data_IF_126002422667
#
_entry.id   IF_126002422667
#
_cell.length_a   1.000
_cell.length_b   1.000
_cell.length_c   1.000
_cell.angle_alpha   90.00
_cell.angle_beta   90.00
_cell.angle_gamma   90.00
#
_symmetry.space_group_name_H-M   'P 1'
#
loop_
_entity.id
_entity.type
_entity.pdbx_description
1 polymer ?
#
# COMPACT_ATOMS: atom_id res chain seq x y z
N UNK A 1 16.97 -2.90 8.77
CA UNK A 1 18.34 -2.85 9.42
C UNK A 1 19.30 -1.23 8.83
N UNK A 2 19.65 -1.87 8.04
CA UNK A 2 21.13 -0.59 7.35
C UNK A 2 20.36 0.77 7.28
N UNK A 3 18.91 0.82 6.83
CA UNK A 3 18.51 2.44 6.94
C UNK A 3 18.21 3.21 8.31
N UNK A 4 17.95 2.32 9.45
CA UNK A 4 17.83 2.41 10.83
C UNK A 4 19.57 2.92 11.16
N UNK A 5 20.53 2.09 11.28
CA UNK A 5 21.66 1.95 11.70
C UNK A 5 22.30 3.41 10.82
N UNK A 6 21.87 3.62 9.64
CA UNK A 6 22.35 4.87 8.62
C UNK A 6 21.44 6.16 9.29
N UNK A 7 20.61 6.16 9.75
CA UNK A 7 20.14 7.35 10.68
C UNK A 7 20.99 7.70 11.95
N UNK A 8 21.12 6.57 12.92
CA UNK A 8 21.43 6.64 14.24
C UNK A 8 23.60 7.16 13.95
N UNK A 9 23.61 6.39 12.79
CA UNK A 9 25.17 6.92 12.34
C UNK A 9 25.30 8.65 12.31
N UNK A 10 24.09 9.14 11.30
CA UNK A 10 24.27 10.38 11.21
C UNK A 10 23.77 11.42 12.28
N UNK A 11 23.23 11.00 13.26
CA UNK A 11 23.15 11.81 14.40
C UNK A 11 24.93 12.24 15.27
N UNK A 12 25.68 10.88 15.26
CA UNK A 12 26.88 11.28 15.24
C UNK A 12 27.76 11.92 14.69
N UNK A 13 28.01 12.18 13.48
CA UNK A 13 28.94 12.81 12.89
C UNK A 13 27.88 14.69 12.54
N UNK A 14 27.62 14.78 13.13
CA UNK A 14 27.02 16.66 12.60
C UNK A 14 27.83 17.90 13.52
N UNK A 15 29.01 17.36 14.12
CA UNK A 15 29.90 18.27 15.12
C UNK A 15 30.86 18.81 13.42
N UNK A 16 30.53 19.80 13.14
CA UNK A 16 31.28 20.66 11.50
C UNK A 16 30.56 20.85 10.46
N UNK A 17 29.40 20.26 10.37
CA UNK A 17 29.00 20.47 9.19
C UNK A 17 27.99 22.08 9.51
N UNK A 18 28.14 22.42 7.99
CA UNK A 18 27.32 24.13 7.96
C UNK A 18 26.00 24.09 8.79
N UNK A 19 25.54 25.09 9.34
CA UNK A 19 24.03 25.41 9.73
C UNK A 19 23.14 26.25 9.08
N UNK A 20 23.87 27.10 8.16
CA UNK A 20 23.94 28.06 7.14
C UNK A 20 24.61 27.68 5.73
N UNK A 21 23.92 27.73 4.30
CA UNK A 21 24.39 27.76 3.23
C UNK A 21 23.95 29.02 2.03
N UNK A 22 24.45 29.39 1.31
CA UNK A 22 24.27 30.68 0.53
C UNK A 22 23.56 29.57 -0.49
N UNK A 23 22.31 30.57 -1.21
CA UNK A 23 21.55 29.64 -1.75
C UNK A 23 21.73 29.24 -3.10
N UNK A 24 23.12 29.79 -3.59
CA UNK A 24 24.28 29.76 -4.83
C UNK A 24 25.06 28.23 -4.66
N UNK A 25 24.96 28.21 -3.51
CA UNK A 25 25.83 26.80 -3.13
C UNK A 25 24.50 25.63 -2.93
N UNK A 26 23.45 25.88 -3.53
CA UNK A 26 22.32 24.67 -3.27
C UNK A 26 21.88 24.32 -4.56
N UNK A 27 21.75 23.41 -5.02
CA UNK A 27 21.21 22.44 -6.29
C UNK A 27 19.40 21.72 -6.00
N UNK A 28 18.52 22.36 -6.64
CA UNK A 28 16.91 21.44 -6.51
C UNK A 28 17.32 20.05 -6.72
N UNK A 29 16.27 19.23 -5.64
CA UNK A 29 16.31 17.90 -5.90
C UNK A 29 16.32 17.04 -6.99
N UNK A 30 17.01 15.86 -7.58
CA UNK A 30 16.69 15.05 -8.69
C UNK A 30 14.79 14.75 -8.02
N UNK A 31 14.40 14.31 -6.93
CA UNK A 31 13.48 13.71 -7.06
C UNK A 31 12.06 14.68 -6.32
N UNK A 32 12.39 15.46 -7.02
CA UNK A 32 10.76 16.71 -6.50
C UNK A 32 9.55 16.33 -7.39
N UNK A 33 8.61 15.71 -6.67
CA UNK A 33 7.16 15.56 -6.86
C UNK A 33 6.48 16.58 -7.92
N UNK A 34 6.74 17.99 -7.00
CA UNK A 34 5.88 19.05 -7.47
C UNK A 34 6.29 19.74 -8.68
N UNK A 35 5.48 19.38 -10.18
CA UNK A 35 5.79 20.21 -11.33
C UNK A 35 5.09 21.43 -11.43
N UNK A 36 3.67 21.29 -10.35
CA UNK A 36 3.10 22.74 -10.34
C UNK A 36 3.27 23.21 -9.13
N UNK A 37 3.78 24.42 -8.91
CA UNK A 37 3.61 25.02 -6.98
C UNK A 37 2.63 26.19 -7.87
N UNK A 38 1.74 26.28 -6.77
CA UNK A 38 0.94 27.98 -6.85
C UNK A 38 1.86 28.72 -6.51
N UNK A 39 1.71 29.63 -7.63
CA UNK A 39 2.72 30.87 -7.35
C UNK A 39 2.30 31.89 -6.16
N UNK A 40 0.68 32.04 -6.23
CA UNK A 40 0.32 32.74 -4.91
C UNK A 40 0.46 32.37 -3.43
N UNK A 41 0.64 30.96 -3.06
CA UNK A 41 1.23 30.78 -2.34
C UNK A 41 2.66 30.51 -1.74
N UNK A 42 3.18 30.76 -3.01
CA UNK A 42 4.41 31.02 -2.65
C UNK A 42 5.25 32.58 -2.91
N UNK A 43 4.52 33.10 -3.07
CA UNK A 43 4.96 34.94 -2.51
C UNK A 43 4.20 35.11 -1.48
N UNK A 44 3.13 34.60 -1.02
CA UNK A 44 2.70 34.73 0.82
C UNK A 44 3.81 33.97 1.76
N UNK A 45 4.08 33.12 1.17
CA UNK A 45 5.39 32.40 1.95
C UNK A 45 6.88 33.37 1.90
N UNK A 46 7.20 33.89 0.60
CA UNK A 46 8.50 34.60 0.74
C UNK A 46 8.42 36.12 1.17
N UNK A 47 6.80 36.42 1.23
CA UNK A 47 6.77 37.81 1.67
C UNK A 47 6.89 37.09 3.86
N UNK A 48 6.17 36.22 4.69
CA UNK A 48 6.29 35.67 5.70
C UNK A 48 8.14 35.25 5.87
N UNK A 49 9.01 34.70 4.87
CA UNK A 49 10.26 34.17 5.30
C UNK A 49 10.96 35.86 5.05
N UNK A 50 10.59 36.63 4.20
CA UNK A 50 11.21 38.14 4.46
C UNK A 50 10.65 38.95 5.91
N UNK A 51 9.94 38.46 6.59
CA UNK A 51 9.64 38.98 8.11
C UNK A 51 9.86 38.38 9.11
N UNK A 52 10.07 37.28 8.93
CA UNK A 52 10.06 36.31 10.09
C UNK A 52 11.73 35.56 9.96
N UNK A 53 12.29 35.27 8.42
CA UNK A 53 13.37 34.15 8.35
C UNK A 53 12.58 33.06 8.18
N UNK A 54 13.73 31.95 8.52
CA UNK A 54 13.51 30.73 7.92
C UNK A 54 13.01 29.72 8.86
N UNK A 55 12.43 29.48 9.71
CA UNK A 55 11.42 29.08 10.61
C UNK A 55 12.34 27.26 11.04
N UNK A 56 11.97 26.99 9.84
CA UNK A 56 12.77 25.07 9.53
C UNK A 56 13.86 25.17 8.77
N UNK A 57 14.92 25.28 9.49
CA UNK A 57 16.00 24.60 8.42
C UNK A 57 15.84 23.60 6.96
N UNK A 58 15.96 24.12 5.97
CA UNK A 58 16.21 22.95 4.71
C UNK A 58 17.40 22.17 4.84
N UNK A 59 16.58 20.94 4.47
CA UNK A 59 16.78 19.56 4.45
C UNK A 59 18.32 19.54 3.26
N UNK A 60 19.52 19.37 3.28
CA UNK A 60 20.17 19.16 2.21
C UNK A 60 21.50 18.03 2.78
N UNK A 61 21.91 17.80 1.12
CA UNK A 61 23.26 16.86 1.25
C UNK A 61 24.26 17.42 0.63
N UNK A 62 25.68 16.74 0.93
CA UNK A 62 26.95 17.17 -0.03
C UNK A 62 26.72 16.26 -0.90
N UNK A 63 26.77 16.81 -2.35
CA UNK A 63 26.99 15.84 -3.51
C UNK A 63 28.76 15.68 -3.68
N UNK A 64 29.02 14.77 -3.89
CA UNK A 64 30.32 14.15 -4.05
C UNK A 64 30.49 13.95 -5.48
N UNK A 65 29.92 13.54 -6.47
CA UNK A 65 30.01 13.11 -7.71
C UNK A 65 29.14 14.21 -9.15
N UNK A 66 29.97 13.98 -9.78
CA UNK A 66 28.93 14.99 -10.85
C UNK A 66 29.44 16.20 -11.25
N UNK A 67 28.75 16.72 -12.30
CA UNK A 67 28.71 18.05 -12.54
C UNK A 67 28.58 19.10 -11.21
N UNK A 68 28.12 18.73 -9.95
CA UNK A 68 27.53 19.48 -9.29
C UNK A 68 28.47 18.94 -7.64
N UNK A 69 29.44 18.49 -8.38
CA UNK A 69 30.26 17.99 -7.21
C UNK A 69 30.83 19.05 -6.25
N UNK A 70 30.83 18.48 -4.64
CA UNK A 70 31.29 19.80 -4.02
C UNK A 70 29.95 20.75 -3.43
N UNK A 71 29.11 21.33 -4.43
CA UNK A 71 27.09 22.00 -4.03
C UNK A 71 26.42 20.81 -3.11
N UNK A 72 25.52 21.91 -2.64
CA UNK A 72 24.58 20.78 -1.88
C UNK A 72 22.84 20.95 -2.58
N UNK A 73 22.83 19.31 -2.60
CA UNK A 73 21.68 19.32 -3.42
C UNK A 73 20.16 19.22 -1.90
N UNK A 74 19.03 19.51 -2.37
CA UNK A 74 17.89 19.60 -1.64
C UNK A 74 17.01 18.58 -1.46
N UNK A 75 17.17 18.18 -0.16
CA UNK A 75 16.45 16.59 -0.21
C UNK A 75 15.18 17.05 0.11
N UNK A 76 15.38 18.37 1.20
CA UNK A 76 13.63 18.41 1.59
C UNK A 76 13.50 20.18 1.78
N UNK A 77 12.41 20.75 1.53
CA UNK A 77 12.17 21.89 1.63
C UNK A 77 12.39 23.00 0.65
N UNK A 78 12.33 22.46 -0.81
CA UNK A 78 12.24 23.03 -1.77
C UNK A 78 11.57 24.60 -1.79
N UNK A 79 10.00 24.52 -1.59
CA UNK A 79 9.23 25.97 -1.17
C UNK A 79 9.81 27.19 -0.70
N UNK A 80 11.14 26.42 0.55
CA UNK A 80 11.55 27.85 1.42
C UNK A 80 12.63 27.73 0.87
N UNK A 81 13.31 27.26 -0.16
CA UNK A 81 14.32 27.65 -0.83
C UNK A 81 13.88 28.54 -2.05
N UNK A 82 12.51 28.37 -2.74
CA UNK A 82 12.98 29.45 -3.76
C UNK A 82 11.67 30.43 -3.02
N UNK A 83 11.02 30.58 -1.99
CA UNK A 83 10.55 31.69 -1.55
C UNK A 83 11.90 32.50 -0.81
N UNK A 84 12.40 32.02 -0.41
CA UNK A 84 13.73 32.53 0.47
C UNK A 84 14.78 33.50 -1.11
N UNK A 85 15.03 32.96 -1.91
CA UNK A 85 14.94 33.39 -3.36
C UNK A 85 14.91 34.72 -3.74
N UNK A 86 12.88 34.21 -3.86
CA UNK A 86 11.93 35.38 -4.00
C UNK A 86 12.70 36.51 -2.90
N UNK A 87 12.77 36.24 -1.72
CA UNK A 87 12.13 37.05 -0.40
C UNK A 87 13.95 37.74 -0.59
N UNK A 88 14.47 37.72 -1.50
CA UNK A 88 16.08 38.36 -1.97
C UNK A 88 16.93 38.00 -0.92
N UNK A 89 17.05 36.82 0.26
CA UNK A 89 17.64 36.37 1.01
C UNK A 89 18.94 36.01 0.21
N UNK A 90 20.56 35.52 0.89
CA UNK A 90 21.68 35.14 0.13
C UNK A 90 21.97 33.84 0.97
N UNK A 91 21.09 33.99 2.25
CA UNK A 91 21.64 32.67 2.67
C UNK A 91 20.30 32.03 3.46
N UNK A 92 20.63 31.06 3.83
CA UNK A 92 19.17 29.95 4.29
C UNK A 92 19.95 29.24 5.44
N UNK A 93 18.92 28.52 6.74
CA UNK A 93 19.35 27.73 7.61
C UNK A 93 19.21 25.97 6.60
N UNK A 94 20.03 25.82 7.28
CA UNK A 94 20.28 24.69 6.72
C UNK A 94 20.60 23.18 7.79
N UNK A 95 19.95 21.97 7.55
CA UNK A 95 20.59 20.38 7.96
C UNK A 95 21.47 19.89 7.28
N UNK A 96 22.58 19.53 7.27
CA UNK A 96 22.64 18.77 6.36
C UNK A 96 23.00 17.72 6.32
N UNK A 97 23.04 16.57 5.56
CA UNK A 97 23.09 14.85 5.92
C UNK A 97 23.88 14.46 4.92
N UNK A 98 24.74 13.42 6.11
CA UNK A 98 25.83 12.62 4.70
C UNK A 98 25.24 11.45 4.51
N UNK A 99 24.24 11.31 3.61
CA UNK A 99 23.27 10.23 3.40
C UNK A 99 23.64 9.91 1.45
N UNK A 100 23.45 8.11 1.16
CA UNK A 100 23.71 7.54 -0.47
C UNK A 100 22.32 8.95 -0.49
N UNK A 101 22.52 8.12 -1.92
CA UNK A 101 21.38 8.81 -2.93
C UNK A 101 19.86 7.90 -2.83
N UNK A 102 20.35 7.02 -2.59
CA UNK A 102 19.33 5.98 -1.98
C UNK A 102 18.44 6.55 -0.59
N UNK A 103 19.60 6.73 0.17
CA UNK A 103 18.38 7.45 1.47
C UNK A 103 18.03 8.61 1.54
N UNK A 104 18.37 9.74 0.87
CA UNK A 104 18.52 10.66 0.62
C UNK A 104 17.07 10.80 -0.10
N UNK A 105 17.08 9.96 -1.32
CA UNK A 105 15.24 9.95 -2.07
C UNK A 105 14.09 9.81 -1.32
N UNK A 106 14.65 8.34 -0.63
CA UNK A 106 14.38 7.38 1.00
C UNK A 106 13.06 9.15 1.95
N UNK A 107 13.86 9.67 2.06
CA UNK A 107 14.03 10.82 2.96
C UNK A 107 12.81 11.61 2.54
N UNK A 108 13.54 12.31 1.11
CA UNK A 108 12.13 13.07 0.69
C UNK A 108 10.99 12.96 0.15
N UNK A 109 10.95 11.09 -0.06
CA UNK A 109 9.44 10.53 -0.16
C UNK A 109 8.58 10.75 1.29
N UNK A 110 9.45 10.11 2.46
CA UNK A 110 8.70 10.17 3.40
C UNK A 110 8.18 11.78 4.14
N UNK A 111 9.17 12.19 3.92
CA UNK A 111 8.54 14.04 3.90
C UNK A 111 7.43 14.53 3.44
N UNK A 112 7.34 14.13 2.36
CA UNK A 112 6.61 14.14 1.07
C UNK A 112 5.00 13.38 1.36
N UNK A 113 5.11 12.15 2.23
CA UNK A 113 4.21 11.42 2.35
C UNK A 113 3.61 12.32 3.94
N UNK A 114 4.34 12.43 4.57
CA UNK A 114 3.88 13.26 6.05
C UNK A 114 3.36 14.03 6.15
N UNK A 115 2.75 14.82 5.02
CA UNK A 115 1.99 16.11 4.64
C UNK A 115 0.69 15.78 4.92
N UNK A 116 -0.14 16.76 5.65
CA UNK A 116 -1.74 16.99 6.08
C UNK A 116 -2.14 16.79 4.96
N UNK A 117 -2.03 17.22 3.88
CA UNK A 117 -2.68 17.44 2.46
C UNK A 117 -2.82 16.98 1.87
N UNK A 118 -2.13 15.24 1.95
CA UNK A 118 -1.81 14.08 0.92
C UNK A 118 -3.73 13.69 0.98
N UNK A 119 -4.02 12.91 0.17
CA UNK A 119 -5.16 11.89 -0.04
C UNK A 119 -4.42 10.60 0.19
N UNK A 120 -5.33 9.69 0.51
CA UNK A 120 -5.78 8.49 1.07
C UNK A 120 -5.12 7.59 -0.03
N UNK A 121 -5.09 7.87 -1.40
CA UNK A 121 -4.41 7.02 -2.30
C UNK A 121 -3.14 8.04 -2.62
N UNK A 122 -2.31 8.88 -2.84
CA UNK A 122 -1.38 9.86 -2.70
C UNK A 122 -0.38 8.53 -1.65
N UNK A 123 -1.08 8.91 -0.39
CA UNK A 123 -0.13 8.08 0.94
C UNK A 123 0.08 6.71 0.17
N UNK A 124 -0.82 6.24 -0.07
CA UNK A 124 -0.69 4.54 -0.75
C UNK A 124 0.30 4.05 -1.40
N UNK A 125 0.28 5.53 -2.32
CA UNK A 125 1.20 5.23 -3.58
C UNK A 125 2.65 5.63 -3.63
N UNK A 126 2.61 6.86 -2.45
CA UNK A 126 4.05 7.04 -1.52
C UNK A 126 4.49 5.89 -0.80
N UNK A 127 3.89 4.85 0.23
CA UNK A 127 4.15 3.79 1.02
C UNK A 127 4.82 2.87 -0.39
N UNK A 128 3.47 2.36 -1.44
CA UNK A 128 3.93 1.59 -2.17
C UNK A 128 5.60 1.59 -2.95
N UNK A 129 5.70 3.63 -3.18
CA UNK A 129 7.00 3.39 -3.73
C UNK A 129 8.22 3.25 -2.78
N UNK A 130 8.19 3.21 -1.30
CA UNK A 130 8.93 3.10 0.03
C UNK A 130 8.95 1.40 -0.06
N UNK A 131 8.15 0.98 -0.11
CA UNK A 131 8.31 -0.84 -0.66
C UNK A 131 9.03 -1.41 -1.51
N UNK A 132 8.31 -1.01 -2.54
CA UNK A 132 8.98 -0.82 -3.91
C UNK A 132 10.51 -0.63 -4.33
N UNK A 133 10.53 0.73 -4.56
CA UNK A 133 11.49 1.32 -4.80
C UNK A 133 12.91 1.19 -3.75
N UNK A 134 12.57 1.60 -2.47
CA UNK A 134 14.01 1.27 -1.70
C UNK A 134 13.52 0.31 -0.52
N UNK A 135 13.33 -0.73 -0.79
CA UNK A 135 13.31 -2.17 -0.57
C UNK A 135 12.69 -2.55 0.92
N UNK A 136 12.01 -1.66 1.76
CA UNK A 136 11.48 -1.55 2.64
C UNK A 136 10.80 -2.43 2.81
N UNK A 137 10.56 -3.53 4.15
CA UNK A 137 8.94 -4.19 4.43
C UNK A 137 7.63 -3.17 4.70
N UNK A 138 6.69 -3.57 4.27
CA UNK A 138 5.43 -3.27 4.90
C UNK A 138 5.16 -2.21 6.35
N UNK A 139 6.04 -2.91 7.75
CA UNK A 139 6.60 -2.23 8.90
C UNK A 139 7.63 -1.32 8.52
N UNK A 140 8.51 -1.37 7.98
CA UNK A 140 9.79 -0.30 8.60
C UNK A 140 8.97 1.12 7.20
N UNK A 141 7.66 1.00 6.18
CA UNK A 141 7.65 2.15 5.43
C UNK A 141 6.41 3.05 6.66
N UNK A 142 5.43 1.76 6.96
CA UNK A 142 4.71 2.21 7.87
C UNK A 142 5.26 2.87 9.09
N UNK A 143 6.66 2.67 9.92
CA UNK A 143 7.22 2.96 10.92
C UNK A 143 7.80 4.52 10.60
N UNK A 144 8.39 4.41 9.31
CA UNK A 144 9.12 5.76 8.67
C UNK A 144 7.89 7.02 8.50
N UNK A 145 6.60 6.68 7.89
CA UNK A 145 5.69 7.62 7.48
C UNK A 145 4.66 7.86 8.98
N UNK A 146 5.32 7.30 10.07
CA UNK A 146 4.44 7.81 11.42
C UNK A 146 3.04 6.85 11.92
N UNK A 147 2.76 5.59 10.79
CA UNK A 147 1.53 5.03 10.43
C UNK A 147 2.05 3.52 11.80
N UNK A 148 0.56 3.31 12.00
CA UNK A 148 0.57 1.49 11.85
C UNK A 148 0.59 0.78 10.76
N UNK A 149 1.78 -0.24 10.82
CA UNK A 149 1.16 -1.37 10.17
C UNK A 149 -0.08 -1.98 9.90
N UNK A 150 -0.90 -1.60 10.22
CA UNK A 150 -2.15 -2.20 10.03
C UNK A 150 -2.98 -1.22 9.48
N UNK A 151 -2.71 0.29 9.34
CA UNK A 151 -2.75 1.35 8.57
C UNK A 151 -2.07 1.56 7.09
N UNK A 152 -1.26 1.32 7.56
CA UNK A 152 -0.80 1.09 6.29
C UNK A 152 -0.65 -0.30 5.22
N UNK A 153 -1.21 -1.24 6.01
CA UNK A 153 -1.45 -2.09 5.13
C UNK A 153 -2.88 -1.64 4.74
N UNK A 154 -3.87 -0.97 5.19
CA UNK A 154 -4.98 -0.79 4.75
C UNK A 154 -4.99 0.54 3.42
N UNK A 155 -4.35 1.55 3.83
CA UNK A 155 -4.04 2.53 2.54
C UNK A 155 -3.46 1.28 1.06
N UNK A 156 -2.43 0.65 1.31
CA UNK A 156 -1.82 -0.26 0.22
C UNK A 156 -3.14 -0.89 -0.56
N UNK A 157 -4.29 -1.62 0.39
CA UNK A 157 -4.96 -1.85 -0.65
C UNK A 157 -5.86 -1.29 -1.13
N UNK A 158 -6.25 -0.61 -0.69
CA UNK A 158 -6.73 0.82 -1.73
C UNK A 158 -6.37 0.68 -3.18
N UNK A 159 -5.20 0.78 -3.41
CA UNK A 159 -4.51 0.60 -4.96
C UNK A 159 -4.95 -0.62 -5.88
N UNK A 160 -5.56 -1.93 -5.19
CA UNK A 160 -6.37 -3.04 -5.99
C UNK A 160 -7.79 -2.55 -5.70
N UNK A 161 -8.04 -1.16 -5.61
CA UNK A 161 -9.58 -0.92 -6.47
C UNK A 161 -9.34 -0.61 -7.84
N UNK A 162 -10.92 -1.02 -8.23
CA UNK A 162 -10.85 -0.34 -9.86
C UNK A 162 -10.81 1.20 -9.88
N UNK A 163 -9.82 1.51 -10.87
CA UNK A 163 -10.39 2.95 -11.10
C UNK A 163 -11.06 4.05 -11.10
N UNK A 164 -12.27 3.52 -11.48
CA UNK A 164 -13.57 4.46 -11.23
C UNK A 164 -13.75 4.38 -10.14
N UNK A 165 -13.94 3.47 -9.23
CA UNK A 165 -13.86 3.41 -7.54
C UNK A 165 -12.90 4.07 -6.56
N UNK A 166 -11.98 4.08 -7.34
CA UNK A 166 -10.61 4.88 -6.69
C UNK A 166 -11.15 6.64 -6.86
N UNK A 167 -11.48 6.98 -7.93
CA UNK A 167 -11.63 8.43 -8.74
C UNK A 167 -12.96 8.85 -7.48
N UNK A 168 -13.90 8.24 -7.11
CA UNK A 168 -15.01 8.36 -6.14
C UNK A 168 -14.11 8.59 -5.09
N UNK A 169 -13.48 7.40 -4.42
CA UNK A 169 -12.92 7.81 -3.07
C UNK A 169 -12.28 9.38 -2.85
N UNK A 170 -11.14 9.96 -4.46
CA UNK A 170 -10.91 10.83 -4.52
C UNK A 170 -11.62 11.92 -4.37
N UNK A 171 -12.97 12.16 -5.31
CA UNK A 171 -14.11 12.96 -5.28
C UNK A 171 -14.95 13.44 -3.76
N UNK A 172 -14.92 11.91 -2.91
CA UNK A 172 -15.20 12.06 -1.44
C UNK A 172 -16.94 11.56 -1.97
N UNK A 173 -17.31 10.80 -2.95
CA UNK A 173 -18.59 10.59 -2.91
C UNK A 173 -18.96 9.11 -1.81
N UNK A 174 -17.57 8.25 -1.96
CA UNK A 174 -17.35 7.24 -0.60
C UNK A 174 -16.77 7.38 0.09
N UNK A 175 -16.17 7.00 1.37
CA UNK A 175 -15.44 7.56 2.24
C UNK A 175 -14.20 5.93 2.66
N UNK A 176 -13.40 5.63 3.22
CA UNK A 176 -12.37 5.07 3.32
C UNK A 176 -13.04 3.33 4.15
N UNK A 177 -13.94 3.65 5.05
CA UNK A 177 -15.03 2.45 4.78
C UNK A 177 -15.45 1.58 3.92
N UNK A 178 -16.04 2.61 3.01
CA UNK A 178 -16.55 2.38 1.64
C UNK A 178 -15.88 1.25 0.97
N UNK A 179 -15.18 2.10 0.93
CA UNK A 179 -13.57 1.85 -0.12
C UNK A 179 -13.09 0.15 0.38
N UNK A 180 -12.74 0.02 1.46
CA UNK A 180 -12.45 -1.28 2.44
C UNK A 180 -13.41 -2.32 2.07
N UNK A 181 -14.84 -1.87 2.13
CA UNK A 181 -15.76 -3.25 1.78
C UNK A 181 -15.42 -3.74 0.65
N UNK A 182 -15.52 -2.49 -0.30
CA UNK A 182 -15.77 -3.24 -1.73
C UNK A 182 -14.27 -3.80 -1.86
N UNK A 183 -13.93 -3.60 -1.39
CA UNK A 183 -12.09 -4.34 -1.84
C UNK A 183 -12.28 -6.06 -1.77
N UNK A 184 -13.44 -6.73 -1.14
CA UNK A 184 -13.95 -7.87 -0.78
C UNK A 184 -14.61 -8.58 -2.09
N UNK A 185 -14.57 -7.51 -3.31
CA UNK A 185 -15.41 -7.61 -4.32
C UNK A 185 -14.37 -7.70 -5.73
N UNK A 186 -14.89 -8.12 -6.82
CA UNK A 186 -14.13 -8.06 -8.12
C UNK A 186 -14.14 -6.70 -8.78
N UNK A 187 -13.14 -6.56 -9.77
CA UNK A 187 -13.31 -4.94 -9.90
C UNK A 187 -14.60 -4.57 -11.10
N UNK A 188 -15.23 -5.34 -11.68
CA UNK A 188 -16.67 -5.04 -11.94
C UNK A 188 -18.24 -4.46 -11.26
N UNK A 189 -17.67 -5.86 -10.25
CA UNK A 189 -18.84 -5.76 -9.22
C UNK A 189 -18.40 -4.36 -7.91
N UNK A 190 -17.55 -3.98 -7.89
CA UNK A 190 -16.76 -3.22 -7.07
C UNK A 190 -16.96 -1.95 -7.99
N UNK A 191 -17.20 -1.12 -8.94
CA UNK A 191 -17.91 -0.23 -9.88
C UNK A 191 -19.54 -0.28 -9.42
N UNK A 192 -20.26 -1.31 -9.61
CA UNK A 192 -21.88 -1.29 -9.63
C UNK A 192 -22.13 -1.21 -8.09
N UNK A 193 -21.14 -1.99 -7.31
CA UNK A 193 -21.77 -1.79 -5.80
C UNK A 193 -21.09 -0.19 -5.21
N UNK A 194 -19.88 0.80 -5.63
CA UNK A 194 -19.61 1.53 -5.56
C UNK A 194 -20.77 2.66 -6.36
N UNK A 195 -21.21 2.70 -7.22
CA UNK A 195 -22.37 3.78 -7.87
C UNK A 195 -23.57 3.40 -6.93
N UNK A 196 -24.18 2.27 -6.88
CA UNK A 196 -25.05 1.99 -5.71
C UNK A 196 -24.98 2.64 -4.52
N UNK A 197 -23.42 2.71 -3.64
CA UNK A 197 -23.06 3.35 -2.24
C UNK A 197 -23.13 4.85 -2.41
N UNK A 198 -22.45 5.58 -3.54
CA UNK A 198 -22.79 6.80 -3.94
C UNK A 198 -24.23 7.03 -4.43
N UNK A 199 -24.87 6.82 -5.41
CA UNK A 199 -26.33 7.26 -5.70
C UNK A 199 -27.10 7.25 -4.48
N UNK A 200 -27.22 5.95 -3.77
CA UNK A 200 -27.94 6.23 -2.38
C UNK A 200 -27.60 6.78 -0.71
N UNK A 201 -26.70 6.74 -0.76
CA UNK A 201 -25.43 7.89 0.48
C UNK A 201 -25.81 6.72 1.17
N UNK A 202 -25.25 5.35 1.41
CA UNK A 202 -25.52 4.33 2.26
C UNK A 202 -24.19 4.76 3.37
N UNK A 203 -24.69 4.23 4.59
CA UNK A 203 -23.99 4.30 5.58
C UNK A 203 -22.40 3.17 5.60
N UNK A 204 -21.83 2.77 5.90
CA UNK A 204 -20.43 2.26 6.23
C UNK A 204 -21.06 0.54 6.23
N UNK A 205 -21.62 0.30 6.87
CA UNK A 205 -22.49 -0.99 8.03
C UNK A 205 -23.48 -0.83 6.74
N UNK A 206 -24.16 -0.88 5.82
CA UNK A 206 -25.19 -0.87 4.66
C UNK A 206 -24.80 -1.27 3.51
N UNK A 207 -23.22 -0.36 3.05
CA UNK A 207 -22.48 -0.63 2.00
C UNK A 207 -21.99 -2.12 2.33
N UNK A 208 -21.32 -2.73 3.56
CA UNK A 208 -20.63 -4.04 4.21
C UNK A 208 -21.98 -5.17 3.66
N UNK A 209 -23.32 -4.48 3.94
CA UNK A 209 -24.30 -5.80 3.91
C UNK A 209 -24.63 -5.65 2.44
N UNK A 210 -24.34 -4.49 1.69
CA UNK A 210 -24.57 -4.75 0.42
C UNK A 210 -23.63 -5.73 -0.24
N UNK A 211 -22.26 -5.54 -0.26
CA UNK A 211 -21.10 -5.95 -0.43
C UNK A 211 -21.14 -7.51 -0.42
N UNK A 212 -21.30 -7.66 0.82
CA UNK A 212 -21.59 -9.26 1.57
C UNK A 212 -23.19 -9.90 0.76
N UNK A 213 -24.34 -9.87 0.30
CA UNK A 213 -24.73 -10.12 -0.71
C UNK A 213 -24.65 -10.14 -1.85
N UNK A 214 -23.88 -9.26 -2.35
CA UNK A 214 -23.40 -8.91 -3.85
C UNK A 214 -22.34 -10.31 -4.09
N UNK A 215 -21.43 -10.37 -2.86
CA UNK A 215 -20.27 -11.34 -3.19
C UNK A 215 -20.83 -12.64 -2.66
N UNK A 216 -22.37 -12.84 -1.91
CA UNK A 216 -22.65 -14.37 -2.07
C UNK A 216 -23.17 -14.91 -3.34
N UNK A 217 -24.24 -13.37 -3.94
CA UNK A 217 -25.20 -13.84 -5.47
C UNK A 217 -23.64 -14.21 -5.97
N UNK A 218 -22.42 -13.67 -6.51
CA UNK A 218 -21.56 -13.98 -7.57
C UNK A 218 -21.07 -14.95 -6.92
N UNK A 219 -20.67 -15.76 -5.90
CA UNK A 219 -20.34 -17.16 -5.78
C UNK A 219 -21.48 -17.96 -5.82
N UNK A 220 -22.65 -17.83 -5.68
CA UNK A 220 -23.51 -18.78 -6.67
C UNK A 220 -23.53 -18.59 -8.19
N UNK A 221 -23.20 -17.44 -8.51
CA UNK A 221 -23.18 -17.66 -9.87
C UNK A 221 -21.75 -18.41 -10.57
N UNK A 222 -20.67 -17.66 -9.46
CA UNK A 222 -19.56 -18.98 -9.97
C UNK A 222 -19.22 -20.21 -9.36
N UNK A 223 -20.26 -21.26 -8.67
CA UNK A 223 -20.69 -22.67 -8.69
C UNK A 223 -20.71 -22.54 -10.05
N UNK A 224 -19.51 -23.10 -10.79
CA UNK A 224 -19.51 -23.84 -11.83
C UNK A 224 -20.93 -25.00 -11.19
N UNK A 225 -21.96 -25.77 -12.25
CA UNK A 225 -22.44 -26.59 -11.89
C UNK A 225 -21.46 -27.56 -11.62
N UNK A 226 -21.89 -28.29 -10.81
CA UNK A 226 -20.66 -29.50 -9.79
C UNK A 226 -21.00 -30.31 -10.85
N UNK A 227 -20.12 -30.74 -11.61
CA UNK A 227 -20.57 -32.14 -12.56
C UNK A 227 -20.75 -32.85 -11.84
N UNK A 228 -21.67 -33.24 -12.26
CA UNK A 228 -22.75 -34.21 -11.75
C UNK A 228 -21.63 -35.59 -11.92
N UNK A 229 -21.41 -36.24 -10.38
CA UNK A 229 -21.13 -36.98 -9.89
C UNK A 229 -21.14 -38.18 -10.62
N UNK A 230 -20.08 -39.15 -11.71
CA UNK A 230 -20.69 -40.00 -12.01
C UNK A 230 -21.83 -41.19 -11.34
N UNK A 231 -22.62 -41.46 -11.82
CA UNK A 231 -23.64 -42.85 -10.91
C UNK A 231 -22.89 -44.14 -10.03
N UNK A 232 -21.37 -43.78 -10.73
CA UNK A 232 -20.14 -45.40 -10.22
C UNK A 232 -19.84 -44.38 -8.87
N UNK A 233 -19.53 -42.82 -9.35
CA UNK A 233 -18.87 -42.56 -8.18
C UNK A 233 -20.06 -41.67 -6.45
N UNK A 234 -21.03 -42.05 -7.10
CA UNK A 234 -21.80 -41.81 -5.82
C UNK A 234 -22.69 -43.07 -5.31
N UNK A 235 -22.53 -44.07 -6.11
CA UNK A 235 -22.67 -45.40 -5.37
C UNK A 235 -21.45 -45.99 -4.66
N UNK A 236 -20.66 -46.15 -5.17
CA UNK A 236 -19.02 -45.83 -3.92
C UNK A 236 -19.46 -44.82 -2.65
N UNK A 237 -19.58 -43.45 -2.84
CA UNK A 237 -20.09 -42.95 -1.60
C UNK A 237 -20.68 -43.60 -0.89
N UNK A 238 -22.23 -43.74 -1.14
CA UNK A 238 -22.92 -43.92 -0.44
C UNK A 238 -22.62 -45.32 0.15
N UNK A 239 -22.07 -46.57 -0.74
CA UNK A 239 -21.51 -47.91 -0.43
C UNK A 239 -20.56 -47.34 1.15
N UNK A 240 -19.32 -46.56 1.26
CA UNK A 240 -18.77 -45.89 1.87
C UNK A 240 -19.13 -45.64 2.68
N UNK A 241 -20.10 -44.65 2.75
CA UNK A 241 -20.77 -43.80 4.35
C UNK A 241 -21.68 -44.83 4.79
N UNK A 242 -22.45 -45.60 4.16
CA UNK A 242 -23.01 -47.15 4.82
C UNK A 242 -21.99 -47.96 5.70
N UNK A 243 -21.03 -48.10 5.01
CA UNK A 243 -19.77 -49.13 6.00
C UNK A 243 -19.08 -48.38 6.73
N UNK A 244 -18.94 -46.60 6.59
CA UNK A 244 -18.18 -46.05 7.91
C UNK A 244 -19.34 -45.64 8.90
N UNK A 245 -20.54 -45.34 8.55
CA UNK A 245 -21.40 -44.86 9.24
C UNK A 245 -21.40 -43.74 9.61
N UNK A 246 -20.25 -42.36 8.34
CA UNK A 246 -20.01 -41.03 8.37
C UNK A 246 -19.98 -40.74 7.07
N UNK A 247 -20.09 -39.14 6.64
CA UNK A 247 -20.59 -38.90 5.40
C UNK A 247 -19.09 -38.98 4.86
N UNK A 248 -19.25 -39.48 3.92
CA UNK A 248 -18.00 -39.74 2.95
C UNK A 248 -17.98 -39.06 1.92
N UNK A 249 -17.47 -38.10 1.17
CA UNK A 249 -16.94 -37.87 -0.07
C UNK A 249 -15.69 -38.03 -1.09
N UNK A 250 -15.90 -38.60 -2.07
CA UNK A 250 -15.18 -38.79 -3.02
C UNK A 250 -14.72 -37.38 -4.14
N UNK A 251 -13.16 -37.04 -4.23
CA UNK A 251 -13.18 -36.45 -5.19
C UNK A 251 -12.31 -36.45 -6.06
N UNK A 252 -12.57 -36.66 -7.50
CA UNK A 252 -11.51 -36.64 -8.50
C UNK A 252 -10.72 -35.67 -9.19
N UNK A 253 -9.63 -35.23 -8.54
CA UNK A 253 -8.80 -34.67 -9.00
C UNK A 253 -7.71 -34.29 -10.42
N UNK A 254 -7.65 -35.64 -10.82
CA UNK A 254 -7.12 -35.40 -12.35
C UNK A 254 -7.02 -36.80 -12.66
N UNK A 255 -6.69 -37.17 -14.27
CA UNK A 255 -6.66 -38.45 -14.57
C UNK A 255 -5.02 -38.78 -15.44
N UNK A 256 -4.32 -39.68 -14.56
CA UNK A 256 -3.32 -40.17 -15.19
C UNK A 256 -3.57 -41.26 -16.01
N UNK A 257 -2.51 -41.18 -17.08
CA UNK A 257 -1.94 -42.46 -18.02
C UNK A 257 -1.38 -43.54 -17.20
N UNK A 258 -1.57 -44.54 -16.66
CA UNK A 258 -0.71 -45.43 -16.11
C UNK A 258 -0.84 -47.08 -17.00
N UNK A 259 0.35 -47.32 -17.32
CA UNK A 259 0.22 -48.60 -17.80
C UNK A 259 -0.45 -49.07 -19.23
N UNK A 260 -0.76 -47.46 -19.75
CA UNK A 260 -1.54 -47.72 -21.20
C UNK A 260 -3.58 -47.45 -20.93
N UNK A 261 -3.29 -47.47 -19.55
CA UNK A 261 -5.20 -47.40 -19.32
C UNK A 261 -5.15 -45.69 -18.26
N UNK A 262 -6.13 -45.21 -18.29
CA UNK A 262 -6.52 -43.90 -17.73
C UNK A 262 -7.43 -44.03 -16.65
N UNK A 263 -6.54 -43.55 -15.50
CA UNK A 263 -6.75 -43.87 -13.86
C UNK A 263 -7.01 -42.59 -13.47
N UNK A 264 -8.56 -42.64 -12.62
CA UNK A 264 -8.74 -41.56 -12.05
C UNK A 264 -8.00 -41.44 -10.49
N UNK A 265 -7.34 -40.38 -10.32
CA UNK A 265 -6.85 -40.06 -9.14
C UNK A 265 -7.55 -39.09 -8.19
N UNK A 266 -8.18 -39.17 -7.04
CA UNK A 266 -8.79 -38.58 -6.35
C UNK A 266 -7.95 -38.27 -4.75
N UNK A 267 -9.27 -37.87 -3.64
CA UNK A 267 -9.25 -37.39 -2.35
C UNK A 267 -10.52 -38.03 -2.28
N UNK A 268 -10.28 -39.03 -0.93
CA UNK A 268 -11.70 -39.36 -0.21
C UNK A 268 -11.39 -38.53 0.86
N UNK A 269 -12.35 -38.08 0.99
CA UNK A 269 -12.98 -37.31 2.54
C UNK A 269 -13.87 -37.87 3.47
N UNK A 270 -13.76 -37.87 4.33
CA UNK A 270 -14.90 -38.48 5.58
C UNK A 270 -14.58 -37.65 6.84
N UNK A 271 -15.54 -37.59 7.20
CA UNK A 271 -16.72 -36.28 8.11
C UNK A 271 -16.88 -36.93 9.30
N UNK A 272 -16.63 -36.60 10.59
CA UNK A 272 -16.75 -37.35 11.67
C UNK A 272 -16.39 -36.35 12.67
N UNK A 273 -17.92 -36.30 13.83
CA UNK A 273 -18.18 -35.43 14.70
C UNK A 273 -17.47 -35.29 15.86
N UNK A 274 -16.49 -36.56 16.53
CA UNK A 274 -15.97 -36.84 17.49
C UNK A 274 -14.83 -37.67 17.10
N UNK A 275 -13.75 -37.02 18.17
CA UNK A 275 -12.69 -38.07 17.91
C UNK A 275 -12.80 -39.64 18.55
N UNK A 276 -13.48 -39.92 19.29
CA UNK A 276 -13.84 -41.39 19.29
C UNK A 276 -14.39 -42.13 18.16
N UNK A 277 -15.26 -41.13 17.36
CA UNK A 277 -15.75 -41.78 16.14
C UNK A 277 -14.66 -42.07 15.24
N UNK A 278 -13.65 -41.49 15.09
CA UNK A 278 -12.85 -40.77 14.29
C UNK A 278 -11.68 -42.75 14.47
N UNK A 279 -11.72 -43.04 15.98
CA UNK A 279 -10.89 -44.04 16.62
C UNK A 279 -11.57 -45.70 16.26
N UNK A 280 -13.18 -45.04 16.34
CA UNK A 280 -13.35 -46.11 15.47
C UNK A 280 -13.71 -46.62 13.97
N UNK A 281 -13.52 -45.77 13.12
CA UNK A 281 -13.45 -45.86 11.87
C UNK A 281 -12.00 -46.43 11.47
N UNK A 282 -10.98 -46.82 12.46
CA UNK A 282 -9.76 -47.42 12.16
C UNK A 282 -9.64 -48.64 12.77
N UNK A 283 -10.23 -49.06 13.54
CA UNK A 283 -10.36 -50.08 14.24
C UNK A 283 -11.18 -51.14 12.88
#
# INVERSE_FOLDING_TARGET
PKVAEAADRAQAADAGLPSSLRLDDMAPGQYQPRTRMDEGALYELAESIKAQGIMQPILVRRLVEGDNAGRYEIIAGERRFRAARLAGLDSVPVLVRDVPNEAAAAMALIENIQREDLNPLEEAQGLQRLVKEFGLTHEQAAQAVGRSRSAASNLLRLLNLAEPVQTMLMAGDIDMGHARALLALDRAAQITAGNQIAARKLSVREAEALVKKIGAEFNLVATRPKKEKSRDLKRVEEELSDLLMAEVEVRVKKRVKRNGRMEDMGELSIQFGSLEALNGLID
#
